data_IF_600562997467
#
_entry.id   IF_600562997467
#
_cell.length_a   1.000
_cell.length_b   1.000
_cell.length_c   1.000
_cell.angle_alpha   90.00
_cell.angle_beta   90.00
_cell.angle_gamma   90.00
#
_symmetry.space_group_name_H-M   'P 1'
#
loop_
_entity.id
_entity.type
_entity.pdbx_description
1 polymer ?
#
# COMPACT_ATOMS: atom_id res chain seq x y z
N UNK A 1 -13.71 -16.98 25.73
CA UNK A 1 -13.33 -16.55 24.20
C UNK A 1 -14.11 -15.06 24.37
N UNK A 2 -13.88 -14.18 24.76
CA UNK A 2 -13.89 -12.68 24.33
C UNK A 2 -13.34 -11.94 23.48
N UNK A 3 -13.98 -12.63 22.13
CA UNK A 3 -14.30 -11.92 21.00
C UNK A 3 -13.90 -10.46 21.12
N UNK A 4 -12.68 -9.47 21.60
CA UNK A 4 -12.08 -8.24 21.26
C UNK A 4 -12.73 -7.68 20.07
N UNK A 5 -14.01 -7.25 19.56
CA UNK A 5 -13.85 -6.41 19.27
C UNK A 5 -13.69 -5.35 19.01
N UNK A 6 -12.32 -5.35 17.95
CA UNK A 6 -11.91 -3.93 17.95
C UNK A 6 -12.35 -2.92 17.40
N UNK A 7 -13.17 -2.52 18.11
CA UNK A 7 -14.10 -1.19 17.94
C UNK A 7 -13.19 0.23 17.24
N UNK A 8 -12.94 -0.45 15.84
CA UNK A 8 -12.81 0.62 14.86
C UNK A 8 -14.03 1.93 14.81
N UNK A 9 -13.01 3.55 15.27
CA UNK A 9 -14.31 4.35 15.31
C UNK A 9 -14.80 4.56 14.31
N UNK A 10 -16.31 4.77 14.29
CA UNK A 10 -17.24 5.13 13.35
C UNK A 10 -17.31 6.64 13.22
N UNK A 11 -17.80 6.68 11.84
CA UNK A 11 -18.08 8.08 11.43
C UNK A 11 -19.59 8.56 11.25
N UNK A 12 -20.10 9.50 11.82
CA UNK A 12 -21.69 9.88 11.31
C UNK A 12 -22.12 10.62 10.11
N UNK A 13 -20.83 10.76 8.59
CA UNK A 13 -20.88 10.57 7.68
C UNK A 13 -19.58 10.43 7.40
N UNK A 14 -19.70 10.20 6.01
CA UNK A 14 -18.06 9.60 5.36
C UNK A 14 -17.72 10.91 4.84
N UNK A 15 -16.40 11.15 4.98
CA UNK A 15 -15.24 12.58 4.46
C UNK A 15 -15.66 12.54 2.82
N UNK A 16 -16.03 14.33 2.40
CA UNK A 16 -15.72 14.64 1.36
C UNK A 16 -14.66 14.35 0.60
N UNK A 17 -14.65 14.39 -0.62
CA UNK A 17 -13.41 13.89 -1.30
C UNK A 17 -12.22 15.17 -0.54
N UNK A 18 -12.60 16.59 -0.64
CA UNK A 18 -11.64 17.39 -0.38
C UNK A 18 -11.44 17.35 1.09
N UNK A 19 -11.63 16.36 2.12
CA UNK A 19 -11.59 16.58 3.45
C UNK A 19 -10.66 15.55 3.37
N UNK A 20 -10.45 14.04 2.63
CA UNK A 20 -9.64 13.10 2.73
C UNK A 20 -8.20 14.01 2.25
N UNK A 21 -8.61 14.55 1.25
CA UNK A 21 -6.80 15.27 0.58
C UNK A 21 -6.59 16.41 1.20
N UNK A 22 -7.67 17.16 2.64
CA UNK A 22 -6.74 17.50 3.42
C UNK A 22 -5.91 17.13 4.36
N UNK A 23 -6.79 15.82 5.04
CA UNK A 23 -6.46 15.06 5.95
C UNK A 23 -5.29 14.49 6.04
N UNK A 24 -4.85 13.83 5.16
CA UNK A 24 -3.67 13.37 4.33
C UNK A 24 -2.37 14.35 5.04
N UNK A 25 -2.37 15.62 4.55
CA UNK A 25 -2.30 16.84 4.12
C UNK A 25 -1.55 17.16 5.77
N UNK A 26 -2.45 17.27 6.61
CA UNK A 26 -2.61 17.89 7.74
C UNK A 26 -2.06 16.88 8.60
N UNK A 27 -2.25 15.34 8.08
CA UNK A 27 -1.66 14.18 9.30
C UNK A 27 0.16 14.24 8.88
N UNK A 28 0.64 14.67 7.90
CA UNK A 28 2.09 14.88 7.66
C UNK A 28 2.12 16.10 7.80
N UNK A 29 1.72 17.35 8.38
CA UNK A 29 2.14 18.37 8.76
C UNK A 29 2.02 18.00 10.29
N UNK A 30 1.11 17.57 11.17
CA UNK A 30 0.82 17.05 12.64
C UNK A 30 1.62 16.57 12.67
N UNK A 31 2.46 15.33 12.62
CA UNK A 31 4.11 14.76 12.86
C UNK A 31 4.74 15.70 12.61
N UNK A 32 5.29 16.21 12.04
CA UNK A 32 6.07 17.86 11.17
C UNK A 32 5.83 18.71 12.65
N UNK A 33 5.06 18.82 13.28
CA UNK A 33 4.95 19.30 14.76
C UNK A 33 3.63 20.62 14.50
N UNK A 34 2.90 20.46 13.82
CA UNK A 34 1.55 21.17 13.80
C UNK A 34 0.25 20.35 14.14
N UNK A 35 0.11 21.24 15.61
CA UNK A 35 -0.73 20.57 16.53
C UNK A 35 -2.23 21.16 16.61
N UNK A 36 -3.46 21.21 16.42
CA UNK A 36 -4.83 21.96 16.74
C UNK A 36 -4.30 22.87 17.86
N UNK A 37 -5.22 23.91 17.62
CA UNK A 37 -5.59 25.37 18.77
C UNK A 37 -6.20 24.76 19.65
N UNK A 38 -7.29 23.87 19.92
CA UNK A 38 -8.06 22.91 20.32
C UNK A 38 -7.74 21.79 21.01
N UNK A 39 -8.89 21.28 21.62
CA UNK A 39 -9.28 19.97 22.15
C UNK A 39 -10.54 19.14 21.80
N UNK A 40 -10.39 17.99 20.70
CA UNK A 40 -11.73 17.42 20.40
C UNK A 40 -12.51 17.67 21.69
N UNK A 41 -14.30 18.22 21.41
CA UNK A 41 -15.17 17.90 22.25
C UNK A 41 -15.44 16.46 22.11
N UNK A 42 -15.80 16.10 23.71
CA UNK A 42 -16.42 14.52 23.95
C UNK A 42 -17.50 14.62 24.59
N UNK A 43 -18.85 13.97 24.25
CA UNK A 43 -19.75 13.63 25.07
C UNK A 43 -19.97 12.39 24.73
N UNK A 44 -21.02 11.98 26.19
CA UNK A 44 -20.81 10.65 26.36
C UNK A 44 -21.85 10.04 25.46
N UNK A 45 -23.12 10.59 25.13
CA UNK A 45 -23.66 9.95 24.52
C UNK A 45 -23.89 10.54 23.03
N UNK A 46 -24.41 10.51 22.01
CA UNK A 46 -25.33 11.51 20.61
C UNK A 46 -26.04 12.18 21.17
N UNK A 47 -25.83 13.70 20.92
CA UNK A 47 -27.03 14.40 20.96
C UNK A 47 -27.26 15.15 19.45
N UNK A 48 -28.85 14.91 19.28
CA UNK A 48 -29.59 15.41 18.02
C UNK A 48 -29.35 16.85 17.95
N UNK A 49 -29.17 17.94 19.17
CA UNK A 49 -28.90 19.51 19.26
C UNK A 49 -27.73 19.83 18.47
N UNK A 50 -27.01 19.04 18.32
CA UNK A 50 -25.36 19.51 18.04
C UNK A 50 -24.93 19.47 16.84
N UNK A 51 -26.03 19.30 15.99
CA UNK A 51 -26.56 18.54 14.34
C UNK A 51 -25.12 19.38 13.31
N UNK A 52 -24.37 20.80 13.86
CA UNK A 52 -23.56 21.35 13.16
C UNK A 52 -21.77 21.70 14.23
N UNK A 53 -21.71 21.05 14.89
CA UNK A 53 -20.56 20.73 15.52
C UNK A 53 -19.94 19.80 15.54
N UNK A 54 -18.43 19.33 15.42
CA UNK A 54 -17.80 18.56 15.64
C UNK A 54 -17.65 17.86 16.83
N UNK A 55 -17.96 16.69 17.48
CA UNK A 55 -17.63 16.12 18.43
C UNK A 55 -17.41 14.59 18.63
N UNK A 56 -17.03 13.99 19.46
CA UNK A 56 -16.84 12.59 19.51
C UNK A 56 -17.82 12.19 20.20
N UNK A 57 -19.01 11.28 20.10
CA UNK A 57 -19.42 10.19 21.18
C UNK A 57 -18.60 9.15 21.39
N UNK A 58 -18.21 8.96 23.31
CA UNK A 58 -17.62 7.98 23.34
C UNK A 58 -18.21 6.63 23.94
N UNK A 59 -20.04 6.75 23.70
CA UNK A 59 -20.44 5.40 24.02
C UNK A 59 -20.52 4.51 22.77
N UNK A 60 -20.74 5.05 21.71
CA UNK A 60 -20.52 4.58 20.53
C UNK A 60 -19.03 4.12 19.44
N UNK A 61 -18.01 5.22 20.01
CA UNK A 61 -17.33 5.67 19.62
C UNK A 61 -16.93 5.96 18.13
N UNK A 62 -17.73 7.20 17.77
CA UNK A 62 -18.29 7.82 17.28
C UNK A 62 -18.00 8.90 17.02
N UNK A 63 -17.11 9.56 15.43
CA UNK A 63 -17.21 11.28 15.22
C UNK A 63 -18.45 11.64 14.78
N UNK A 64 -19.09 12.33 15.33
CA UNK A 64 -20.49 13.11 14.89
C UNK A 64 -19.72 14.27 14.11
N UNK A 65 -19.96 14.43 12.67
CA UNK A 65 -19.20 15.08 11.68
C UNK A 65 -20.34 16.02 11.42
N UNK A 66 -20.04 17.44 11.41
CA UNK A 66 -21.29 18.36 11.02
C UNK A 66 -21.58 18.17 8.93
N UNK A 67 -22.71 18.49 8.92
CA UNK A 67 -23.15 18.05 7.51
C UNK A 67 -21.92 19.13 6.24
N UNK A 68 -21.79 20.11 6.64
CA UNK A 68 -20.45 21.19 6.32
C UNK A 68 -19.55 20.41 6.47
N UNK A 69 -18.61 20.93 5.47
CA UNK A 69 -17.06 20.60 5.69
C UNK A 69 -16.44 20.83 6.37
N UNK A 70 -15.54 20.21 7.20
CA UNK A 70 -14.55 20.01 8.20
C UNK A 70 -14.04 21.50 8.14
N UNK A 71 -13.57 21.88 8.80
CA UNK A 71 -12.12 22.89 8.69
C UNK A 71 -10.67 22.19 9.31
N UNK A 72 -10.07 22.76 8.93
CA UNK A 72 -8.66 22.30 8.70
C UNK A 72 -8.22 21.82 10.33
N UNK A 73 -8.41 23.17 11.17
CA UNK A 73 -8.44 22.82 12.65
C UNK A 73 -9.44 21.64 13.32
N UNK A 74 -10.43 21.37 12.89
CA UNK A 74 -11.62 20.02 13.20
C UNK A 74 -10.52 18.84 12.90
N UNK A 75 -10.06 19.23 11.34
CA UNK A 75 -9.38 17.97 10.92
C UNK A 75 -8.34 17.14 12.03
N UNK A 76 -7.56 18.49 12.61
CA UNK A 76 -6.23 17.94 13.27
C UNK A 76 -6.63 17.78 14.87
N UNK A 77 -7.91 18.50 14.96
CA UNK A 77 -8.52 17.78 16.47
C UNK A 77 -8.77 16.41 16.38
N UNK A 78 -9.27 16.06 15.39
CA UNK A 78 -9.40 14.14 15.06
C UNK A 78 -8.55 13.40 15.02
N UNK A 79 -6.87 13.98 14.19
CA UNK A 79 -5.82 13.72 14.28
C UNK A 79 -5.15 13.05 15.18
N UNK A 80 -5.28 14.33 16.43
CA UNK A 80 -4.69 14.39 17.53
C UNK A 80 -4.91 13.30 18.69
N UNK A 81 -6.77 13.33 18.68
CA UNK A 81 -7.48 12.62 19.37
C UNK A 81 -7.03 11.30 19.41
N UNK A 82 -7.14 10.50 17.85
CA UNK A 82 -7.07 9.50 17.56
C UNK A 82 -5.21 9.08 17.71
N UNK A 83 -4.20 10.00 17.64
CA UNK A 83 -2.96 10.10 17.76
C UNK A 83 -2.64 9.44 19.52
N UNK A 84 -3.45 10.24 20.07
CA UNK A 84 -3.64 10.40 21.68
C UNK A 84 -4.32 8.92 21.90
N UNK A 85 -5.28 8.25 21.41
CA UNK A 85 -5.92 7.07 21.53
C UNK A 85 -4.96 5.72 21.50
N UNK A 86 -4.58 5.88 19.98
CA UNK A 86 -3.70 4.83 19.34
C UNK A 86 -2.09 4.43 20.08
N UNK A 87 -1.81 5.83 20.74
CA UNK A 87 -0.40 5.69 21.81
C UNK A 87 -1.05 4.82 23.08
N UNK A 88 -2.15 5.22 23.62
CA UNK A 88 -2.56 4.67 25.06
C UNK A 88 -2.79 3.12 24.79
N UNK A 89 -3.12 2.97 23.75
CA UNK A 89 -3.55 1.44 23.02
C UNK A 89 -2.12 0.57 23.32
N UNK A 90 -0.72 1.37 22.32
CA UNK A 90 0.00 1.20 22.37
C UNK A 90 0.90 0.68 23.94
N UNK A 91 0.30 1.32 24.54
CA UNK A 91 1.12 1.29 25.97
C UNK A 91 0.37 -0.07 27.13
N UNK A 92 -0.71 -0.27 26.26
CA UNK A 92 -1.50 -1.18 27.55
C UNK A 92 -1.29 -3.03 26.55
N UNK A 93 -0.72 -2.55 24.88
CA UNK A 93 -0.44 -3.71 24.01
C UNK A 93 1.28 -4.22 24.37
N UNK A 94 1.60 -5.03 24.65
CA UNK A 94 2.64 -5.74 24.67
C UNK A 94 3.47 -5.73 23.42
N UNK A 95 4.63 -5.12 23.36
CA UNK A 95 5.14 -5.09 21.90
C UNK A 95 5.04 -6.53 21.38
N UNK A 96 4.57 -7.12 20.26
CA UNK A 96 4.96 -8.33 19.80
C UNK A 96 6.53 -8.60 20.05
N UNK A 97 6.97 -9.33 20.76
CA UNK A 97 8.46 -9.86 20.99
C UNK A 97 8.55 -10.58 19.22
N UNK A 98 9.59 -10.07 19.42
CA UNK A 98 10.25 -10.81 18.24
C UNK A 98 10.93 -11.93 18.39
N UNK A 99 10.22 -13.01 17.76
CA UNK A 99 10.21 -14.12 17.99
C UNK A 99 11.52 -14.93 17.94
N UNK A 100 11.55 -15.90 18.10
CA UNK A 100 13.26 -16.71 18.38
C UNK A 100 13.46 -17.13 17.46
N UNK A 101 12.33 -17.49 16.26
CA UNK A 101 13.08 -17.82 14.59
C UNK A 101 13.00 -16.34 14.51
N UNK A 102 12.11 -15.21 14.50
CA UNK A 102 12.92 -14.11 13.72
C UNK A 102 14.33 -13.79 14.06
N UNK A 103 14.60 -13.40 15.35
CA UNK A 103 15.93 -13.22 16.43
C UNK A 103 17.13 -14.00 15.45
N UNK A 104 17.07 -15.31 15.65
CA UNK A 104 18.01 -16.40 15.17
C UNK A 104 18.00 -16.00 13.62
N UNK A 105 16.89 -15.73 12.39
CA UNK A 105 16.88 -15.58 11.35
C UNK A 105 18.26 -14.21 11.10
N UNK A 106 17.70 -13.01 12.26
CA UNK A 106 18.83 -11.79 12.04
C UNK A 106 20.28 -12.14 12.29
N UNK A 107 20.21 -12.70 13.41
CA UNK A 107 21.90 -13.69 13.79
C UNK A 107 22.26 -14.11 12.40
N UNK A 108 21.64 -15.11 11.79
CA UNK A 108 22.45 -15.61 9.90
C UNK A 108 22.89 -14.70 9.09
N UNK A 109 21.69 -13.77 8.73
CA UNK A 109 22.15 -12.65 8.06
C UNK A 109 22.94 -12.10 8.23
N UNK A 110 23.40 -11.12 9.79
CA UNK A 110 24.36 -10.65 10.49
C UNK A 110 26.08 -11.50 10.14
N UNK A 111 25.76 -12.89 10.41
CA UNK A 111 27.01 -14.25 10.09
C UNK A 111 27.24 -14.00 9.01
N UNK A 112 25.89 -13.95 7.94
CA UNK A 112 26.82 -13.89 6.44
C UNK A 112 27.04 -12.62 5.98
N UNK A 113 27.18 -11.70 6.76
CA UNK A 113 27.27 -10.31 6.26
C UNK A 113 26.30 -9.62 5.36
N UNK A 114 25.09 -10.06 5.52
CA UNK A 114 24.18 -9.22 5.26
C UNK A 114 23.60 -8.23 5.95
N UNK A 115 22.71 -6.75 5.30
CA UNK A 115 22.49 -5.84 5.36
C UNK A 115 22.12 -5.42 6.83
N UNK A 116 22.05 -4.69 7.33
CA UNK A 116 21.43 -4.24 8.46
C UNK A 116 20.22 -3.52 8.39
N UNK A 117 19.25 -3.31 9.45
CA UNK A 117 17.42 -2.78 9.60
C UNK A 117 18.09 -1.40 8.95
N UNK A 118 18.85 -0.58 9.42
CA UNK A 118 19.24 0.78 8.95
C UNK A 118 19.98 1.06 7.53
N UNK A 119 20.48 -0.38 7.03
CA UNK A 119 20.41 -0.27 5.68
C UNK A 119 18.98 -0.27 4.87
N UNK A 120 18.67 -1.41 5.72
CA UNK A 120 17.10 -1.95 4.18
C UNK A 120 16.13 -0.16 5.03
N UNK A 121 16.15 0.42 5.58
CA UNK A 121 15.51 1.70 5.95
C UNK A 121 16.06 2.79 5.06
N UNK A 122 17.04 2.69 5.11
CA UNK A 122 17.95 3.79 4.51
C UNK A 122 17.29 3.53 2.50
N UNK A 123 17.33 2.33 2.35
CA UNK A 123 17.05 1.62 0.80
C UNK A 123 15.77 2.25 0.53
N UNK A 124 14.62 1.92 1.31
CA UNK A 124 13.45 2.23 1.26
C UNK A 124 13.42 3.73 0.67
N UNK A 125 14.29 4.41 2.05
CA UNK A 125 13.34 5.88 1.65
C UNK A 125 13.99 6.51 0.52
N UNK A 126 15.22 5.85 -0.08
CA UNK A 126 15.48 6.11 -1.45
C UNK A 126 15.22 5.92 -2.37
N UNK A 127 14.50 4.65 -2.54
CA UNK A 127 13.40 4.09 -3.29
C UNK A 127 12.03 4.72 -3.63
N UNK A 128 11.31 5.19 -2.45
CA UNK A 128 10.17 5.95 -1.72
C UNK A 128 10.57 6.96 -2.63
N UNK A 129 11.62 7.74 -2.78
CA UNK A 129 11.62 8.93 -3.48
C UNK A 129 11.84 8.87 -5.07
N UNK A 130 12.65 7.50 -5.09
CA UNK A 130 12.96 7.36 -6.66
C UNK A 130 12.20 6.68 -7.52
N UNK A 131 11.47 6.10 -6.78
CA UNK A 131 9.88 5.58 -7.43
C UNK A 131 8.88 6.27 -7.76
N UNK A 132 8.51 6.93 -6.69
CA UNK A 132 7.35 7.60 -6.70
C UNK A 132 7.35 9.03 -6.39
N UNK A 133 8.54 9.52 -5.92
CA UNK A 133 8.78 11.40 -6.24
C UNK A 133 8.62 11.59 -4.75
N UNK A 134 8.04 10.82 -3.66
CA UNK A 134 7.68 11.13 -2.33
C UNK A 134 8.81 11.13 -1.20
N UNK A 135 8.40 12.21 -0.64
CA UNK A 135 9.38 12.00 1.02
C UNK A 135 8.79 11.33 2.04
N UNK A 136 9.46 10.92 2.48
CA UNK A 136 9.26 10.01 3.67
C UNK A 136 8.36 10.85 4.77
N UNK A 137 8.86 12.07 4.76
CA UNK A 137 8.75 13.36 6.04
C UNK A 137 7.11 13.34 5.86
N UNK A 138 6.81 13.49 7.27
CA UNK A 138 5.18 13.20 8.01
C UNK A 138 4.34 11.66 7.82
N UNK A 139 5.67 10.70 7.41
CA UNK A 139 5.06 9.38 6.96
C UNK A 139 5.29 8.39 8.32
N UNK A 140 4.64 7.46 8.40
CA UNK A 140 4.74 6.66 9.55
C UNK A 140 5.58 5.59 8.80
N UNK A 141 6.55 4.80 9.84
CA UNK A 141 7.46 4.38 9.33
C UNK A 141 7.36 2.92 9.48
N UNK A 142 7.13 1.60 9.21
CA UNK A 142 7.15 0.30 9.78
C UNK A 142 8.09 -0.37 9.10
N UNK A 143 8.96 -1.21 10.13
CA UNK A 143 9.96 -2.15 9.52
C UNK A 143 9.86 -3.80 10.25
N UNK A 144 9.94 -4.97 9.44
CA UNK A 144 10.40 -6.39 10.26
C UNK A 144 10.63 -6.93 9.04
N UNK A 145 11.58 -8.21 9.55
CA UNK A 145 12.30 -9.16 8.56
C UNK A 145 10.72 -10.41 8.43
N UNK A 146 10.26 -10.62 6.85
CA UNK A 146 9.18 -11.17 6.82
C UNK A 146 10.20 -12.70 6.70
N UNK A 147 9.78 -13.49 8.26
CA UNK A 147 10.68 -15.12 7.98
C UNK A 147 9.42 -15.82 7.16
N UNK A 148 8.41 -15.45 6.66
CA UNK A 148 7.46 -16.86 6.04
C UNK A 148 7.60 -16.11 4.60
N UNK A 149 8.12 -15.06 4.14
CA UNK A 149 8.20 -14.57 3.16
C UNK A 149 10.18 -14.53 2.39
N UNK A 150 10.15 -15.25 0.92
CA UNK A 150 11.59 -15.25 0.60
C UNK A 150 11.88 -16.60 0.25
N UNK A 151 12.99 -17.48 -0.09
CA UNK A 151 13.53 -18.58 -1.10
C UNK A 151 14.29 -18.90 0.55
N UNK A 152 14.26 -20.56 0.68
CA UNK A 152 14.60 -21.17 1.70
C UNK A 152 14.75 -20.64 3.32
N UNK A 153 13.38 -19.71 3.69
CA UNK A 153 13.59 -19.38 4.74
C UNK A 153 14.65 -18.03 5.32
N UNK A 154 15.37 -17.58 3.91
CA UNK A 154 16.12 -16.57 4.32
C UNK A 154 15.28 -15.10 4.55
N UNK A 155 14.43 -15.26 4.47
CA UNK A 155 13.45 -13.97 4.96
C UNK A 155 13.53 -12.92 4.02
N UNK A 156 12.42 -11.80 4.57
CA UNK A 156 12.43 -10.51 3.58
C UNK A 156 12.47 -9.44 3.99
N UNK A 157 13.32 -8.34 4.40
CA UNK A 157 13.05 -7.31 5.14
C UNK A 157 12.46 -6.35 4.34
N UNK A 158 11.21 -6.37 5.06
CA UNK A 158 9.89 -5.54 4.74
C UNK A 158 10.28 -4.11 5.61
N UNK A 159 9.66 -3.16 4.83
CA UNK A 159 10.13 -0.95 4.95
C UNK A 159 9.17 -0.87 4.15
N UNK A 160 7.75 0.01 5.09
CA UNK A 160 6.80 0.34 4.75
C UNK A 160 6.70 1.99 5.47
N UNK A 161 6.15 2.62 4.45
CA UNK A 161 6.04 4.19 4.76
C UNK A 161 4.40 4.63 4.47
N UNK A 162 3.51 4.77 5.21
CA UNK A 162 2.14 5.49 5.26
C UNK A 162 1.70 6.64 5.19
N UNK A 163 0.80 7.13 5.25
CA UNK A 163 -0.07 8.17 5.62
C UNK A 163 -1.57 7.66 6.02
N UNK A 164 -1.83 7.54 7.28
CA UNK A 164 -3.06 7.12 7.56
C UNK A 164 -4.15 6.76 6.63
N UNK A 165 -4.39 5.64 6.42
CA UNK A 165 -5.71 5.39 5.36
C UNK A 165 -5.53 5.92 4.32
N UNK A 166 -4.31 6.95 3.84
CA UNK A 166 -4.39 7.39 2.28
C UNK A 166 -3.57 7.18 1.30
N UNK A 167 -2.15 6.98 1.78
CA UNK A 167 -1.07 6.23 1.11
C UNK A 167 -0.42 5.36 1.55
N UNK A 168 0.13 4.38 1.18
CA UNK A 168 0.82 3.11 1.64
C UNK A 168 2.07 2.81 0.79
N UNK A 169 2.95 2.62 0.74
CA UNK A 169 4.31 2.33 0.11
C UNK A 169 5.19 1.01 1.30
N UNK A 170 5.26 0.22 0.10
CA UNK A 170 6.04 -1.21 0.67
C UNK A 170 7.06 -1.49 -0.29
N UNK A 171 8.40 -1.87 0.50
CA UNK A 171 9.53 -2.26 -0.05
C UNK A 171 10.11 -3.24 0.72
N UNK A 172 11.00 -4.10 -0.53
CA UNK A 172 10.86 -5.77 -0.30
C UNK A 172 12.39 -5.45 -0.40
N UNK A 173 13.26 -6.13 0.36
CA UNK A 173 14.73 -6.05 -0.19
C UNK A 173 14.96 -7.45 0.29
N UNK A 174 16.32 -7.98 -0.40
CA UNK A 174 16.88 -9.26 0.26
C UNK A 174 17.66 -8.96 1.23
N UNK A 175 17.34 -9.81 2.19
CA UNK A 175 18.54 -9.40 3.54
C UNK A 175 19.77 -9.83 3.22
N UNK A 176 20.18 -10.58 2.23
CA UNK A 176 22.05 -10.65 1.97
C UNK A 176 22.80 -9.60 1.27
N UNK A 177 22.27 -8.88 0.21
CA UNK A 177 22.62 -7.13 -0.22
C UNK A 177 22.00 -6.31 -0.42
N UNK A 178 20.67 -6.65 0.09
CA UNK A 178 19.61 -5.31 0.02
C UNK A 178 19.20 -5.03 -1.13
N UNK A 179 19.04 -5.92 -2.47
CA UNK A 179 18.33 -6.13 -4.07
C UNK A 179 17.08 -5.73 -3.81
N UNK A 180 16.60 -5.00 -4.59
CA UNK A 180 15.07 -4.50 -4.36
C UNK A 180 14.16 -5.57 -4.69
N UNK A 181 13.63 -6.69 -4.29
CA UNK A 181 12.47 -7.75 -4.59
C UNK A 181 11.58 -7.39 -5.25
N UNK A 182 10.53 -6.20 -4.51
CA UNK A 182 9.27 -6.01 -4.64
C UNK A 182 9.31 -4.47 -4.25
N UNK A 183 8.48 -3.77 -4.77
CA UNK A 183 7.64 -2.12 -4.18
C UNK A 183 6.32 -2.31 -4.82
N UNK A 184 5.56 -1.91 -3.62
CA UNK A 184 4.41 -1.27 -3.78
C UNK A 184 3.83 -0.09 -3.47
N UNK A 185 2.93 0.59 -4.32
CA UNK A 185 2.14 1.90 -3.91
C UNK A 185 0.46 1.73 -3.99
N UNK A 186 -0.49 2.35 -3.08
CA UNK A 186 -0.97 2.38 -2.67
C UNK A 186 -1.91 3.46 -2.45
N UNK A 187 -3.09 4.27 -3.08
CA UNK A 187 -3.62 5.55 -3.00
C UNK A 187 -4.73 5.08 -2.57
N UNK A 188 -5.57 5.90 -1.49
CA UNK A 188 -7.10 5.60 -1.36
C UNK A 188 -7.92 6.33 -2.29
N UNK A 189 -7.32 7.18 -3.06
CA UNK A 189 -7.73 7.61 -4.71
C UNK A 189 -7.89 7.16 -5.40
N UNK A 190 -7.74 6.06 -5.72
CA UNK A 190 -7.37 5.03 -6.91
C UNK A 190 -8.77 3.70 -6.18
N UNK A 191 -9.19 4.07 -5.06
CA UNK A 191 -10.11 3.27 -4.78
C UNK A 191 -11.42 4.04 -5.45
N UNK A 192 -11.50 4.96 -5.35
CA UNK A 192 -12.31 6.21 -5.76
C UNK A 192 -12.31 6.62 -7.16
N UNK A 193 -11.62 6.07 -8.34
CA UNK A 193 -11.47 6.44 -9.27
C UNK A 193 -12.81 6.02 -10.52
N UNK A 194 -13.09 6.72 -11.16
CA UNK A 194 -13.80 5.89 -12.32
C UNK A 194 -13.29 4.60 -13.08
N UNK A 195 -13.76 3.56 -12.68
CA UNK A 195 -13.50 2.73 -13.57
C UNK A 195 -13.30 2.52 -15.25
N UNK A 196 -12.05 2.16 -15.23
CA UNK A 196 -11.48 2.24 -16.47
C UNK A 196 -12.18 1.49 -17.81
N UNK A 197 -12.41 1.48 -19.04
CA UNK A 197 -12.95 0.43 -19.68
C UNK A 197 -11.86 -0.07 -20.52
N UNK A 198 -11.56 -1.52 -20.69
CA UNK A 198 -10.91 -2.33 -21.87
C UNK A 198 -10.23 -1.72 -22.86
N UNK A 199 -11.65 -0.53 -23.54
CA UNK A 199 -11.28 0.11 -24.62
C UNK A 199 -10.73 0.94 -24.73
N UNK A 200 -10.53 2.05 -23.54
CA UNK A 200 -9.75 3.34 -22.94
C UNK A 200 -8.11 2.41 -22.54
N UNK A 201 -7.73 1.23 -22.28
CA UNK A 201 -6.89 0.91 -21.98
C UNK A 201 -6.29 0.24 -23.04
N UNK A 202 -6.53 -0.27 -24.21
CA UNK A 202 -6.00 -0.81 -25.46
C UNK A 202 -5.19 0.56 -26.28
N UNK A 203 -6.40 1.16 -26.18
CA UNK A 203 -5.66 2.51 -26.94
C UNK A 203 -4.84 3.35 -26.11
N UNK A 204 -4.13 3.32 -24.89
CA UNK A 204 -3.39 3.49 -24.19
C UNK A 204 -1.95 2.45 -23.89
N UNK A 205 -1.81 1.18 -24.34
CA UNK A 205 -1.30 0.23 -23.91
C UNK A 205 -0.03 0.53 -24.40
N UNK A 206 0.60 0.35 -25.61
CA UNK A 206 1.83 1.13 -26.26
C UNK A 206 2.62 1.80 -25.64
N UNK A 207 1.47 3.07 -25.61
CA UNK A 207 2.72 4.30 -24.82
C UNK A 207 3.01 3.78 -23.34
N UNK A 208 2.00 3.50 -22.60
CA UNK A 208 2.18 2.74 -21.00
C UNK A 208 3.09 1.69 -20.99
N UNK A 209 3.08 1.09 -22.08
CA UNK A 209 4.18 0.05 -22.15
C UNK A 209 5.81 0.49 -22.18
N UNK A 210 5.86 1.52 -23.22
CA UNK A 210 7.10 2.36 -22.81
C UNK A 210 7.58 2.94 -21.58
N UNK A 211 6.39 3.43 -21.12
CA UNK A 211 6.49 4.13 -19.42
C UNK A 211 7.29 3.35 -18.78
N UNK A 212 6.59 1.63 -18.55
CA UNK A 212 7.11 0.82 -18.07
C UNK A 212 8.37 0.34 -18.09
N UNK A 213 8.82 0.44 -19.75
CA UNK A 213 10.32 0.19 -19.69
C UNK A 213 11.02 1.63 -19.48
N UNK A 214 10.46 2.74 -19.10
CA UNK A 214 11.17 3.67 -19.13
C UNK A 214 11.52 3.82 -17.44
N UNK A 215 10.53 3.25 -16.40
CA UNK A 215 10.78 2.79 -15.61
C UNK A 215 11.23 1.61 -15.20
N UNK A 216 11.63 0.55 -15.86
CA UNK A 216 12.44 -0.20 -15.90
C UNK A 216 13.93 -0.15 -15.61
N UNK A 217 14.34 0.59 -17.00
CA UNK A 217 15.47 0.64 -17.45
C UNK A 217 16.14 2.26 -16.83
N UNK A 218 15.25 2.67 -16.68
CA UNK A 218 15.87 4.29 -15.73
C UNK A 218 15.90 4.18 -14.34
N UNK A 219 14.78 4.14 -14.03
CA UNK A 219 14.64 3.95 -12.33
C UNK A 219 14.95 2.79 -11.59
N UNK A 220 14.53 1.55 -12.04
CA UNK A 220 15.15 0.54 -11.46
C UNK A 220 16.23 0.16 -11.86
N UNK A 221 17.28 0.70 -13.04
CA UNK A 221 18.32 0.09 -13.54
C UNK A 221 18.62 -0.95 -13.87
N UNK A 222 17.31 -1.75 -14.48
CA UNK A 222 17.30 -3.44 -14.65
C UNK A 222 17.98 -3.60 -16.27
N UNK A 223 18.19 -4.66 -16.16
CA UNK A 223 18.30 -4.81 -18.18
C UNK A 223 17.39 -5.26 -18.56
N UNK A 224 17.51 -4.36 -20.49
CA UNK A 224 16.60 -3.91 -21.26
C UNK A 224 16.95 -5.28 -22.27
N UNK A 225 17.21 -6.64 -21.80
CA UNK A 225 16.99 -7.85 -22.84
C UNK A 225 15.95 -8.68 -21.87
N UNK A 226 15.01 -8.76 -22.86
CA UNK A 226 13.62 -9.61 -22.53
C UNK A 226 13.49 -10.37 -24.06
N UNK A 227 13.42 -11.16 -23.63
CA UNK A 227 12.64 -12.17 -25.12
C UNK A 227 11.02 -11.83 -25.16
N UNK A 228 10.32 -11.55 -24.38
CA UNK A 228 9.32 -11.27 -24.59
C UNK A 228 8.46 -10.09 -23.44
N UNK A 229 7.39 -9.44 -24.34
CA UNK A 229 6.52 -8.56 -22.85
C UNK A 229 4.97 -8.85 -23.01
N UNK A 230 4.39 -9.13 -22.24
CA UNK A 230 2.69 -9.61 -21.71
C UNK A 230 2.60 -8.71 -20.58
N UNK A 231 1.23 -8.13 -21.35
CA UNK A 231 0.61 -6.72 -20.72
C UNK A 231 -0.39 -8.25 -20.35
N UNK A 232 -0.89 -7.76 -18.90
CA UNK A 232 -1.70 -8.30 -18.05
C UNK A 232 -2.83 -6.84 -17.03
N UNK A 233 -3.83 -7.95 -17.57
CA UNK A 233 -5.38 -7.21 -16.25
C UNK A 233 -6.67 -8.29 -15.92
N UNK A 234 -7.01 -7.28 -15.47
CA UNK A 234 -8.16 -8.61 -14.89
C UNK A 234 -10.09 -7.06 -15.43
N UNK A 235 -10.17 -8.36 -16.34
CA UNK A 235 -11.70 -7.73 -16.66
C UNK A 235 -12.44 -8.08 -16.23
N UNK A 236 -13.21 -7.04 -15.41
CA UNK A 236 -14.46 -7.23 -14.71
C UNK A 236 -16.20 -6.28 -15.57
N UNK A 237 -16.57 -7.61 -16.29
CA UNK A 237 -17.70 -6.94 -17.21
C UNK A 237 -17.05 -5.29 -18.46
N UNK A 238 -15.77 -5.56 -18.95
CA UNK A 238 -15.39 -4.71 -19.92
C UNK A 238 -14.71 -3.77 -19.15
N UNK A 239 -14.88 -3.60 -17.76
CA UNK A 239 -13.88 -2.41 -16.96
C UNK A 239 -12.71 -3.32 -16.15
N UNK A 240 -11.90 -2.52 -15.74
CA UNK A 240 -10.60 -2.89 -15.34
C UNK A 240 -11.08 -3.44 -14.04
N UNK A 241 -10.91 -4.39 -13.22
CA UNK A 241 -10.94 -5.04 -11.99
C UNK A 241 -9.60 -4.66 -10.64
N UNK A 242 -9.89 -4.38 -10.06
CA UNK A 242 -8.51 -4.11 -8.69
C UNK A 242 -8.07 -2.60 -8.68
N UNK A 243 -8.83 -1.68 -9.17
CA UNK A 243 -9.01 -0.34 -8.86
C UNK A 243 -8.03 0.68 -10.17
N UNK A 244 -8.39 -0.38 -11.40
CA UNK A 244 -7.46 0.07 -12.81
C UNK A 244 -6.46 -0.11 -12.37
N UNK A 245 -5.83 -1.34 -12.16
CA UNK A 245 -4.67 -1.68 -12.06
C UNK A 245 -4.42 -3.23 -13.20
N UNK A 246 -3.55 -3.21 -13.87
CA UNK A 246 -2.87 -3.34 -15.05
C UNK A 246 -1.29 -4.13 -14.61
N UNK A 247 -0.31 -4.46 -15.67
CA UNK A 247 0.89 -5.26 -15.33
C UNK A 247 1.77 -5.37 -16.62
N UNK A 248 2.58 -4.85 -17.20
CA UNK A 248 3.36 -5.39 -17.97
C UNK A 248 4.97 -6.79 -17.26
N UNK A 249 4.96 -7.96 -17.98
CA UNK A 249 5.36 -8.70 -17.61
C UNK A 249 6.70 -8.72 -18.84
N UNK A 250 8.10 -8.35 -17.95
CA UNK A 250 8.98 -8.37 -19.60
C UNK A 250 10.17 -9.52 -18.87
N UNK A 251 9.78 -10.66 -19.54
CA UNK A 251 10.28 -11.98 -19.31
C UNK A 251 11.60 -12.43 -19.89
N UNK A 252 12.66 -13.09 -19.19
CA UNK A 252 13.91 -12.93 -19.72
C UNK A 252 13.86 -14.29 -20.31
N UNK A 253 15.29 -14.63 -20.99
CA UNK A 253 15.42 -15.89 -21.63
C UNK A 253 15.49 -17.25 -20.26
N UNK A 254 15.94 -17.04 -19.69
CA UNK A 254 16.17 -17.57 -18.36
C UNK A 254 15.03 -18.06 -17.49
N UNK A 255 13.58 -17.34 -17.90
CA UNK A 255 12.23 -17.67 -17.37
C UNK A 255 11.62 -17.26 -15.86
N UNK A 256 12.73 -16.04 -15.44
CA UNK A 256 12.66 -15.09 -14.77
C UNK A 256 11.54 -13.46 -15.77
N UNK A 257 11.06 -12.91 -14.50
CA UNK A 257 10.95 -11.78 -15.71
C UNK A 257 10.97 -10.30 -14.16
N UNK A 258 10.88 -9.28 -14.89
CA UNK A 258 10.11 -8.24 -14.15
C UNK A 258 8.44 -7.95 -14.45
N UNK A 259 8.00 -7.61 -13.42
CA UNK A 259 6.79 -6.93 -13.10
C UNK A 259 6.28 -5.64 -12.57
N UNK A 260 6.08 -4.78 -14.00
CA UNK A 260 5.71 -3.65 -13.71
C UNK A 260 4.01 -3.47 -13.75
N UNK A 261 3.83 -3.16 -12.46
CA UNK A 261 2.32 -2.67 -12.44
C UNK A 261 1.82 -1.24 -12.79
N UNK A 262 0.75 -0.55 -13.10
CA UNK A 262 0.37 0.17 -13.30
C UNK A 262 -0.78 1.09 -13.43
N UNK A 263 -1.34 2.18 -12.71
CA UNK A 263 -2.79 2.81 -13.05
C UNK A 263 -3.33 2.98 -14.46
N UNK A 264 -4.32 2.47 -14.55
CA UNK A 264 -4.83 2.95 -15.69
C UNK A 264 -5.56 4.53 -16.22
N UNK A 265 -6.45 4.56 -14.71
CA UNK A 265 -6.80 6.33 -14.55
C UNK A 265 -5.99 7.40 -14.70
N UNK A 266 -4.52 6.96 -14.21
CA UNK A 266 -4.18 8.19 -13.84
C UNK A 266 -2.34 7.87 -14.58
N UNK A 267 -2.42 7.03 -15.27
CA UNK A 267 -1.27 6.61 -16.22
C UNK A 267 -0.27 6.76 -16.00
N UNK A 268 -0.06 5.69 -14.26
CA UNK A 268 1.38 6.05 -13.51
C UNK A 268 2.01 4.64 -12.63
N UNK A 269 3.43 4.47 -12.49
CA UNK A 269 3.60 2.98 -12.20
C UNK A 269 2.77 3.22 -10.69
N UNK A 270 2.94 1.81 -10.43
CA UNK A 270 2.24 1.40 -8.85
C UNK A 270 3.41 0.26 -8.50
N UNK A 271 3.50 -0.38 -8.92
CA UNK A 271 4.82 -1.60 -8.14
C UNK A 271 5.51 -2.11 -9.39
N UNK A 272 6.44 -2.48 -8.26
CA UNK A 272 7.69 -3.80 -8.85
C UNK A 272 7.59 -5.05 -8.38
N UNK A 273 7.98 -6.04 -9.18
CA UNK A 273 8.28 -7.10 -8.61
C UNK A 273 9.47 -7.84 -9.71
N UNK A 274 10.30 -8.51 -8.73
CA UNK A 274 10.98 -9.84 -9.07
C UNK A 274 10.55 -11.12 -9.44
N UNK A 275 10.40 -11.28 -10.27
CA UNK A 275 9.64 -13.21 -10.66
C UNK A 275 10.98 -14.13 -10.79
N UNK A 276 11.69 -14.74 -9.90
CA UNK A 276 12.15 -16.00 -10.43
C UNK A 276 11.76 -17.09 -11.75
N UNK A 277 10.80 -17.26 -11.34
CA UNK A 277 10.02 -18.39 -12.63
C UNK A 277 8.69 -17.56 -12.60
N UNK A 278 8.33 -17.22 -13.92
CA UNK A 278 7.36 -16.74 -14.57
C UNK A 278 6.09 -17.80 -14.82
N UNK A 279 6.70 -18.79 -15.28
CA UNK A 279 5.95 -20.27 -15.51
C UNK A 279 5.43 -20.47 -14.32
N UNK A 280 5.62 -20.81 -13.10
CA UNK A 280 5.23 -21.23 -11.77
C UNK A 280 4.37 -19.90 -11.27
N UNK A 281 4.78 -18.87 -11.54
CA UNK A 281 4.02 -17.68 -10.87
C UNK A 281 2.49 -17.48 -11.74
N UNK A 282 2.38 -17.69 -12.68
CA UNK A 282 1.03 -17.44 -13.59
C UNK A 282 0.63 -18.69 -13.23
N UNK A 283 0.73 -20.16 -12.75
CA UNK A 283 0.01 -21.26 -12.88
C UNK A 283 -0.63 -20.46 -11.40
N UNK A 284 0.25 -20.21 -10.53
CA UNK A 284 -0.47 -19.86 -8.87
C UNK A 284 -1.17 -18.80 -9.29
N UNK A 285 -1.04 -17.57 -9.81
CA UNK A 285 -2.01 -16.38 -9.90
C UNK A 285 -3.92 -17.08 -10.96
N UNK A 286 -3.66 -18.24 -11.65
CA UNK A 286 -4.80 -18.73 -12.34
C UNK A 286 -5.43 -19.25 -11.37
N UNK A 287 -7.07 -18.85 -11.25
CA UNK A 287 -7.77 -18.96 -10.77
C UNK A 287 -8.46 -20.88 -10.76
N UNK A 288 -8.15 -21.41 -11.56
CA UNK A 288 -8.47 -22.06 -12.61
C UNK A 288 -7.81 -23.54 -12.11
N UNK A 289 -6.16 -23.47 -10.61
CA UNK A 289 -5.63 -24.26 -10.43
C UNK A 289 -5.43 -24.09 -8.87
N UNK A 290 -6.26 -23.10 -8.67
CA UNK A 290 -6.13 -22.66 -7.37
C UNK A 290 -7.27 -23.15 -6.38
N UNK A 291 -7.16 -24.56 -5.81
CA UNK A 291 -8.50 -24.92 -4.84
C UNK A 291 -9.21 -23.80 -3.89
N UNK A 292 -10.33 -23.28 -4.47
CA UNK A 292 -11.59 -22.37 -4.02
C UNK A 292 -11.05 -21.56 -3.19
N UNK A 293 -10.03 -20.31 -3.23
CA UNK A 293 -10.16 -19.46 -2.31
C UNK A 293 -11.81 -19.03 -1.55
N UNK A 294 -11.54 -19.25 -0.34
CA UNK A 294 -13.08 -18.75 0.02
C UNK A 294 -13.12 -17.56 0.51
N UNK A 295 -12.74 -16.43 -0.49
CA UNK A 295 -12.48 -15.22 -0.13
C UNK A 295 -14.69 -14.47 -1.21
N UNK A 296 -15.19 -14.40 -0.38
CA UNK A 296 -16.76 -14.17 -1.41
C UNK A 296 -16.86 -12.72 -1.84
N UNK A 297 -15.52 -11.61 -1.34
CA UNK A 297 -14.96 -10.19 -2.47
C UNK A 297 -14.34 -10.86 -3.33
N UNK A 298 -13.99 -11.39 -4.33
CA UNK A 298 -13.22 -12.43 -5.38
C UNK A 298 -14.56 -11.64 -6.42
N UNK A 299 -14.61 -10.70 -7.14
CA UNK A 299 -15.31 -10.69 -7.98
C UNK A 299 -15.19 -11.49 -9.31
N UNK A 300 -16.15 -11.99 -10.06
CA UNK A 300 -16.63 -12.83 -11.17
C UNK A 300 -15.43 -12.50 -12.53
N UNK A 301 -14.07 -11.42 -12.32
CA UNK A 301 -13.57 -10.93 -13.22
C UNK A 301 -12.68 -12.11 -13.65
N UNK A 302 -12.13 -12.32 -14.92
CA UNK A 302 -11.21 -13.26 -15.95
C UNK A 302 -10.11 -12.30 -15.71
N UNK A 303 -8.72 -13.01 -15.59
CA UNK A 303 -7.02 -12.60 -15.80
C UNK A 303 -7.02 -12.59 -17.54
N UNK A 304 -6.85 -11.38 -17.69
CA UNK A 304 -6.43 -11.13 -19.31
C UNK A 304 -5.07 -11.17 -19.93
N UNK A 305 -3.96 -12.04 -20.70
CA UNK A 305 -3.28 -11.76 -20.85
C UNK A 305 -2.82 -11.71 -22.96
N UNK A 306 -2.21 -10.69 -22.65
CA UNK A 306 -1.89 -9.86 -24.32
C UNK A 306 -0.41 -10.04 -24.68
N UNK A 307 -0.05 -10.46 -25.36
CA UNK A 307 1.54 -10.43 -25.94
C UNK A 307 1.56 -9.20 -26.32
N UNK A 308 2.45 -8.54 -26.00
CA UNK A 308 2.73 -6.74 -26.49
C UNK A 308 3.81 -7.70 -27.85
N UNK A 309 3.56 -6.88 -29.46
CA UNK A 309 4.03 -6.96 -30.29
C UNK A 309 5.94 -5.68 -30.07
N UNK A 310 7.09 -6.88 -30.71
CA UNK A 310 8.42 -6.39 -30.24
C UNK A 310 8.47 -4.83 -31.00
#
# INVERSE_FOLDING_TARGET
MDSQEVNADSYSREYTQTEKERYGNLYRAYLQGTFPQGELRQEQTQKKETADSLYYARDTSTFCLPERELTDEELLQIIEFEIKRDYVLSERTEPADITAEEKQAREQIAESGGITEEKAIALGTEWLHNLYGVSEKGMELNHYLDTDMGAEGKGVYNVNFSVRSTEYYYFYFDPQDGTLLGASGSLAADMEADAVSYAVLEGKMEKMCETAKAVLTGKLQKEAEYEKIVCAYRDENGYLGSFNRFAYYFIRKDGSAYKIAMNAAREAFLDYAYIEDYGAYIQEQNPQTAEKSKNPNSGQGKTVYVEMWK
#
